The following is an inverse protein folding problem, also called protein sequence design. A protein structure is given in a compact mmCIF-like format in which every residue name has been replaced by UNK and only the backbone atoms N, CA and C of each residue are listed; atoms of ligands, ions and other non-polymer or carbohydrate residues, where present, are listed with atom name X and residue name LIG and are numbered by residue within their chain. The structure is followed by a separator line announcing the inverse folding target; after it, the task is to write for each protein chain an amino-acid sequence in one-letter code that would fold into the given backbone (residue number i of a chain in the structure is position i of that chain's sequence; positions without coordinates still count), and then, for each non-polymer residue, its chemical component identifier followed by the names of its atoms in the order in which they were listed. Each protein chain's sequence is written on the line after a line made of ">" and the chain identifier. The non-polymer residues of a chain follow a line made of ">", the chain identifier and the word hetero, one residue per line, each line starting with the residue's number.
data_IF_023207558572
#
_entry.id   IF_023207558572
#
_cell.length_a   1.000
_cell.length_b   1.000
_cell.length_c   1.000
_cell.angle_alpha   90.00
_cell.angle_beta   90.00
_cell.angle_gamma   90.00
#
_symmetry.space_group_name_H-M   'P 1'
#
loop_
_entity.id
_entity.type
_entity.pdbx_description
1 polymer ?
#
# COMPACT_ATOMS: atom_id res chain seq x y z
N UNK A 1 12.19 0.90 -5.03
CA UNK A 1 12.08 1.93 -4.27
C UNK A 1 11.38 1.48 -3.32
N UNK A 2 11.60 1.60 -1.93
CA UNK A 2 10.58 0.92 -0.36
C UNK A 2 10.01 -0.63 -0.57
N UNK A 3 9.36 -0.49 -1.66
CA UNK A 3 8.35 -2.13 -1.98
C UNK A 3 9.22 -2.73 -2.49
N UNK A 4 10.21 -2.45 -3.50
CA UNK A 4 10.86 -3.56 -3.53
C UNK A 4 12.48 -4.01 -3.25
N UNK A 5 12.32 -2.87 -1.80
CA UNK A 5 13.24 -3.40 -0.63
C UNK A 5 12.70 -4.77 0.57
N UNK A 6 11.43 -4.21 0.35
CA UNK A 6 10.60 -5.17 1.48
C UNK A 6 9.19 -5.65 0.34
N UNK A 7 9.25 -6.23 -0.01
CA UNK A 7 8.62 -6.92 -1.06
C UNK A 7 7.41 -7.69 0.12
N UNK A 8 5.59 -7.79 -0.53
CA UNK A 8 4.93 -8.47 0.37
C UNK A 8 5.42 -10.00 0.08
N UNK A 9 5.18 -10.68 1.14
CA UNK A 9 5.64 -12.20 1.49
C UNK A 9 4.61 -12.60 0.52
N UNK A 10 5.20 -13.69 0.03
CA UNK A 10 4.69 -14.85 -1.17
C UNK A 10 3.92 -15.65 -0.31
N UNK A 11 2.61 -15.88 -0.67
CA UNK A 11 1.70 -16.42 0.01
C UNK A 11 1.39 -17.71 -1.40
N UNK A 12 1.10 -18.75 -0.83
CA UNK A 12 1.06 -19.96 -1.74
C UNK A 12 1.75 -19.86 -2.96
N UNK A 13 2.74 -19.38 -3.15
CA UNK A 13 4.13 -19.27 -3.93
C UNK A 13 3.58 -17.89 -5.25
N UNK A 14 2.59 -17.42 -4.80
CA UNK A 14 2.18 -16.00 -5.87
C UNK A 14 2.78 -15.10 -4.82
N UNK A 15 3.35 -14.05 -6.09
CA UNK A 15 4.23 -12.69 -5.61
C UNK A 15 3.22 -11.83 -5.76
N UNK A 16 2.98 -10.80 -4.78
CA UNK A 16 2.08 -9.53 -4.83
C UNK A 16 3.05 -8.33 -5.10
N UNK A 17 3.22 -8.00 -6.73
CA UNK A 17 3.54 -6.95 -7.51
C UNK A 17 2.15 -5.75 -7.85
N UNK A 18 2.84 -4.90 -6.97
CA UNK A 18 2.64 -3.61 -7.26
C UNK A 18 3.19 -2.84 -8.04
N UNK A 19 1.78 -2.98 -9.06
CA UNK A 19 2.23 -1.54 -10.45
C UNK A 19 1.95 -0.54 -10.32
N UNK A 20 1.61 0.33 -9.42
CA UNK A 20 0.95 1.67 -9.39
C UNK A 20 0.08 2.33 -8.76
N UNK A 21 0.24 3.34 -7.82
CA UNK A 21 -0.24 4.23 -7.25
C UNK A 21 -1.08 5.22 -7.08
N UNK A 22 -2.27 5.63 -6.91
CA UNK A 22 -2.98 6.61 -7.26
C UNK A 22 -3.26 7.26 -6.29
N UNK A 23 -3.51 8.86 -5.54
CA UNK A 23 -4.00 9.59 -4.78
C UNK A 23 -5.60 9.23 -5.37
N UNK A 24 -6.50 9.36 -4.51
CA UNK A 24 -7.92 9.77 -4.83
C UNK A 24 -8.67 10.94 -4.05
N UNK A 25 -9.48 11.49 -4.97
CA UNK A 25 -10.00 13.09 -4.28
C UNK A 25 -10.99 13.02 -3.39
N UNK A 26 -10.30 12.66 -2.18
CA UNK A 26 -11.18 12.77 -1.02
C UNK A 26 -10.54 13.69 0.27
N UNK A 27 -11.22 14.19 1.45
CA UNK A 27 -11.03 14.99 2.16
C UNK A 27 -10.02 15.08 2.77
N UNK A 28 -9.35 13.43 3.25
CA UNK A 28 -8.43 12.97 3.49
C UNK A 28 -7.66 11.94 2.38
N UNK A 29 -5.87 11.90 3.14
CA UNK A 29 -5.12 11.22 2.52
C UNK A 29 -5.36 9.94 1.90
N UNK A 30 -5.98 9.67 0.80
CA UNK A 30 -6.37 8.30 0.68
C UNK A 30 -5.53 8.13 -0.84
N UNK A 31 -4.77 6.42 -0.57
CA UNK A 31 -3.81 5.78 -1.60
C UNK A 31 -4.81 4.41 -2.13
N UNK A 32 -4.84 4.42 -3.68
CA UNK A 32 -5.19 3.56 -3.89
C UNK A 32 -3.82 2.82 -4.54
N UNK A 33 -3.56 1.61 -4.13
CA UNK A 33 -2.55 0.75 -4.50
C UNK A 33 -3.38 -0.22 -5.87
N UNK A 34 -2.75 -0.03 -7.25
CA UNK A 34 -2.99 -1.18 -8.04
C UNK A 34 -2.05 -2.41 -8.25
N UNK A 35 -2.66 -3.64 -7.89
CA UNK A 35 -1.38 -4.74 -7.68
C UNK A 35 -2.36 -6.04 -8.54
N UNK A 36 -1.67 -7.21 -8.76
CA UNK A 36 -2.04 -7.76 -9.68
C UNK A 36 -2.93 -9.33 -8.51
N UNK A 37 -2.32 -8.99 -7.35
CA UNK A 37 -3.59 -10.23 -6.24
C UNK A 37 -3.51 -9.24 -5.09
N UNK A 38 -4.44 -8.36 -5.12
CA UNK A 38 -4.92 -7.24 -3.72
C UNK A 38 -5.46 -8.50 -2.71
N UNK A 39 -5.95 -9.33 -2.56
CA UNK A 39 -6.37 -10.81 -1.86
C UNK A 39 -5.44 -11.02 -1.00
N UNK A 40 -3.80 -11.02 -1.32
CA UNK A 40 -2.89 -11.64 -0.54
C UNK A 40 -2.00 -10.47 -0.03
N UNK A 41 -2.87 -9.37 0.14
CA UNK A 41 -1.85 -8.29 0.71
C UNK A 41 -2.59 -8.38 2.29
N UNK A 42 -2.07 -9.10 3.08
CA UNK A 42 -2.47 -9.22 4.52
C UNK A 42 -2.26 -7.63 5.32
N UNK A 43 -3.43 -7.72 6.14
CA UNK A 43 -2.93 -5.94 7.17
C UNK A 43 -2.14 -5.73 7.52
N UNK A 44 -0.87 -6.71 8.17
CA UNK A 44 0.62 -6.13 8.53
C UNK A 44 1.47 -5.55 7.61
N UNK A 45 1.15 -5.92 6.37
CA UNK A 45 2.06 -5.70 5.06
C UNK A 45 1.57 -3.83 5.07
N UNK A 46 -0.17 -3.90 5.23
CA UNK A 46 -0.65 -2.97 4.82
C UNK A 46 -0.29 -1.31 5.61
N UNK A 47 -0.18 -1.72 7.03
CA UNK A 47 0.13 -0.89 7.64
C UNK A 47 1.70 -0.52 7.32
N UNK A 48 2.45 -1.56 7.26
CA UNK A 48 4.12 -1.41 6.69
C UNK A 48 4.15 -0.10 5.51
N UNK A 49 3.16 -0.40 4.70
CA UNK A 49 2.74 1.00 3.35
C UNK A 49 2.69 2.03 4.01
N UNK A 50 1.65 2.06 4.69
CA UNK A 50 1.08 3.28 5.42
C UNK A 50 2.03 3.94 6.70
N UNK A 51 2.90 3.26 7.68
CA UNK A 51 3.92 3.81 8.26
C UNK A 51 4.98 4.95 7.25
N UNK A 52 5.76 3.90 6.32
CA UNK A 52 6.24 4.53 5.54
C UNK A 52 5.93 5.81 5.20
N UNK A 53 4.69 5.72 4.51
CA UNK A 53 3.98 6.90 3.58
C UNK A 53 3.97 8.00 4.63
N UNK A 54 3.86 7.52 6.33
CA UNK A 54 3.91 8.80 6.95
C UNK A 54 4.78 9.45 7.38
N UNK A 55 6.11 8.44 7.50
CA UNK A 55 7.44 8.97 7.17
C UNK A 55 8.06 9.98 6.30
N UNK A 56 7.70 9.53 5.17
CA UNK A 56 8.05 10.10 3.97
C UNK A 56 7.33 11.33 3.52
N UNK A 57 6.29 11.33 3.73
CA UNK A 57 5.30 12.90 3.48
C UNK A 57 4.93 13.11 4.54
N UNK A 58 5.31 13.23 6.25
CA UNK A 58 5.35 13.75 7.47
C UNK A 58 3.52 14.23 7.52
N UNK A 59 2.55 13.12 7.28
CA UNK A 59 1.80 12.75 7.70
C UNK A 59 1.32 12.60 9.48
N UNK A 60 1.52 13.68 10.01
CA UNK A 60 0.94 13.86 11.64
C UNK A 60 -0.34 14.48 11.84
N UNK A 61 -1.33 14.12 12.18
CA UNK A 61 -2.47 14.44 12.91
C UNK A 61 -3.66 14.17 11.81
N UNK A 62 -3.25 13.58 10.79
CA UNK A 62 -4.89 13.11 9.94
C UNK A 62 -4.55 11.34 9.62
N UNK A 63 -5.59 11.40 9.57
CA UNK A 63 -5.52 9.51 9.10
C UNK A 63 -5.32 9.35 7.66
N UNK A 64 -4.60 8.63 7.44
CA UNK A 64 -4.14 8.05 6.04
C UNK A 64 -4.45 6.92 5.62
N UNK A 65 -5.79 6.51 4.87
CA UNK A 65 -5.91 5.36 4.40
C UNK A 65 -5.85 4.95 3.04
N UNK A 66 -5.25 3.22 3.25
CA UNK A 66 -4.94 2.91 1.56
C UNK A 66 -5.99 1.62 1.43
N UNK A 67 -5.97 1.76 0.29
CA UNK A 67 -6.64 0.67 -0.27
C UNK A 67 -5.77 -0.36 -1.71
N UNK A 68 -6.19 -1.63 -1.59
CA UNK A 68 -5.15 -2.35 -2.56
C UNK A 68 -6.58 -2.57 -3.41
N UNK A 69 -6.19 -2.45 -4.78
CA UNK A 69 -7.14 -2.96 -6.17
C UNK A 69 -6.58 -3.73 -6.89
N UNK A 70 -7.45 -4.45 -7.60
CA UNK A 70 -6.87 -5.42 -8.76
C UNK A 70 -6.86 -4.12 -9.56
N UNK A 71 -5.78 -4.48 -10.22
CA UNK A 71 -5.79 -3.63 -12.02
C UNK A 71 -6.52 -5.01 -12.62
#
# INVERSE_FOLDING_TARGET
>A
PIIEKNPPPAYKGKYVKIKFCTQLPTPYPQFAFFCNLPQYVRDPYKRFIENKLREQFNFEGVPVTIFFRKK
#
